data_IF_083659815929
#
_entry.id   IF_083659815929
#
_cell.length_a   1.000
_cell.length_b   1.000
_cell.length_c   1.000
_cell.angle_alpha   90.00
_cell.angle_beta   90.00
_cell.angle_gamma   90.00
#
_symmetry.space_group_name_H-M   'P 1'
#
loop_
_entity.id
_entity.type
_entity.pdbx_description
1 polymer ?
#
# COMPACT_ATOMS: atom_id res chain seq x y z
N UNK A 1 3.26 -30.61 -5.71
CA UNK A 1 2.40 -29.83 -6.14
C UNK A 1 3.22 -28.39 -6.66
N UNK A 2 3.98 -27.79 -7.18
CA UNK A 2 4.93 -26.69 -7.23
C UNK A 2 4.40 -25.81 -8.02
N UNK A 3 3.27 -26.20 -8.76
CA UNK A 3 2.78 -25.24 -9.74
C UNK A 3 1.79 -23.77 -9.69
N UNK A 4 1.57 -23.48 -8.63
CA UNK A 4 0.85 -23.06 -8.24
C UNK A 4 0.98 -21.45 -7.73
N UNK A 5 2.30 -21.02 -7.07
CA UNK A 5 2.93 -19.69 -6.38
C UNK A 5 3.40 -18.67 -7.19
N UNK A 6 3.89 -18.96 -8.30
CA UNK A 6 4.35 -18.19 -9.35
C UNK A 6 2.93 -17.32 -9.85
N UNK A 7 1.59 -17.83 -10.49
CA UNK A 7 0.84 -16.93 -11.07
C UNK A 7 0.20 -16.18 -9.39
N UNK A 8 -0.05 -16.79 -8.57
CA UNK A 8 -0.80 -16.28 -7.17
C UNK A 8 0.40 -14.92 -6.82
N UNK A 9 1.54 -14.84 -6.85
CA UNK A 9 2.86 -13.35 -6.81
C UNK A 9 2.19 -12.72 -7.68
N UNK A 10 2.19 -13.41 -9.15
CA UNK A 10 1.99 -12.84 -10.51
C UNK A 10 0.82 -11.73 -10.15
N UNK A 11 -0.36 -12.38 -9.72
CA UNK A 11 -1.56 -11.73 -9.30
C UNK A 11 -1.36 -10.61 -8.59
N UNK A 12 -1.03 -11.10 -7.35
CA UNK A 12 -1.02 -10.15 -6.21
C UNK A 12 -0.16 -8.78 -6.47
N UNK A 13 1.29 -8.85 -7.33
CA UNK A 13 1.70 -8.09 -8.14
C UNK A 13 1.22 -7.11 -9.06
N UNK A 14 0.13 -7.50 -9.41
CA UNK A 14 -1.28 -7.01 -10.41
C UNK A 14 -1.83 -6.30 -9.86
N UNK A 15 -2.37 -6.67 -8.83
CA UNK A 15 -3.25 -6.18 -7.86
C UNK A 15 -2.96 -5.06 -7.01
N UNK A 16 -1.48 -5.10 -6.73
CA UNK A 16 -1.07 -3.94 -6.21
C UNK A 16 -1.11 -2.76 -7.64
N UNK A 17 -0.62 -2.86 -8.17
CA UNK A 17 -0.24 -1.73 -9.51
C UNK A 17 -1.64 -1.10 -10.08
N UNK A 18 -2.70 -2.01 -10.02
CA UNK A 18 -4.02 -1.53 -10.17
C UNK A 18 -4.70 -0.71 -9.23
N UNK A 19 -4.45 -1.43 -7.72
CA UNK A 19 -4.93 -0.33 -6.79
C UNK A 19 -4.07 0.52 -6.45
N UNK A 20 -2.93 1.02 -7.32
CA UNK A 20 -1.32 2.22 -7.21
C UNK A 20 -2.72 3.18 -8.34
N UNK A 21 -3.21 2.33 -9.57
CA UNK A 21 -3.87 3.08 -10.75
C UNK A 21 -4.84 3.78 -9.83
N UNK A 22 -5.61 2.83 -9.56
CA UNK A 22 -6.69 3.74 -9.12
C UNK A 22 -6.65 5.31 -8.12
N UNK A 23 -6.01 4.61 -7.30
CA UNK A 23 -5.43 5.66 -6.48
C UNK A 23 -4.94 6.81 -7.17
N UNK A 24 -4.05 6.83 -8.23
CA UNK A 24 -3.78 8.08 -9.32
C UNK A 24 -4.84 8.59 -10.25
N UNK A 25 -5.86 7.72 -10.58
CA UNK A 25 -7.29 8.14 -10.69
C UNK A 25 -7.64 9.00 -10.23
N UNK A 26 -7.91 8.75 -8.75
CA UNK A 26 -8.74 9.63 -8.04
C UNK A 26 -7.77 10.86 -7.21
N UNK A 27 -6.44 11.04 -7.72
CA UNK A 27 -6.01 11.73 -7.34
C UNK A 27 -5.88 13.24 -8.39
N UNK A 28 -6.42 12.76 -10.01
CA UNK A 28 -5.91 13.46 -11.15
C UNK A 28 -7.33 13.79 -11.90
N UNK A 29 -8.30 12.54 -11.48
CA UNK A 29 -9.76 12.83 -12.10
C UNK A 29 -10.92 13.67 -10.72
N UNK A 30 -10.39 13.06 -9.71
CA UNK A 30 -11.28 13.22 -8.54
C UNK A 30 -10.67 14.55 -7.41
N UNK A 31 -9.45 15.51 -8.04
CA UNK A 31 -8.28 16.45 -7.74
C UNK A 31 -8.46 16.10 -6.26
N UNK A 32 -8.37 15.07 -5.94
CA UNK A 32 -8.19 15.00 -4.20
C UNK A 32 -6.78 15.26 -3.96
N UNK A 33 -6.50 15.57 -2.66
CA UNK A 33 -5.20 16.26 -2.09
C UNK A 33 -4.76 14.66 -1.47
N UNK A 34 -3.41 14.60 -1.89
CA UNK A 34 -2.91 13.20 -1.16
C UNK A 34 -2.61 13.98 0.24
N UNK A 35 -2.99 13.15 1.71
CA UNK A 35 -2.40 13.20 2.65
C UNK A 35 -1.41 12.28 3.08
N UNK A 36 -0.67 12.42 3.70
CA UNK A 36 1.24 12.04 4.11
C UNK A 36 0.92 10.51 4.24
N UNK A 37 -0.10 9.98 5.15
CA UNK A 37 -0.31 9.06 5.08
C UNK A 37 -0.53 8.00 3.69
N UNK A 38 -1.75 8.48 3.10
CA UNK A 38 -1.92 7.93 2.44
C UNK A 38 -0.87 7.02 1.28
N UNK A 39 0.20 8.53 1.51
CA UNK A 39 1.50 8.49 0.34
C UNK A 39 1.84 7.19 0.73
N UNK A 40 2.44 7.25 2.23
CA UNK A 40 3.22 6.13 2.72
C UNK A 40 2.32 4.43 2.29
N UNK A 41 1.02 4.50 2.60
CA UNK A 41 -0.07 3.46 1.99
C UNK A 41 0.82 3.11 0.78
N UNK A 42 0.45 4.26 -0.37
CA UNK A 42 1.16 3.95 -2.02
C UNK A 42 2.50 3.14 -2.02
N UNK A 43 3.41 3.62 -0.92
CA UNK A 43 5.00 2.95 -0.65
C UNK A 43 5.06 1.88 -0.65
N UNK A 44 4.02 1.08 0.66
CA UNK A 44 3.72 -0.46 0.42
C UNK A 44 3.22 -0.80 0.03
N UNK A 45 2.35 -0.47 -0.61
CA UNK A 45 1.79 -1.13 -2.12
C UNK A 45 2.60 -1.14 -3.37
N UNK A 46 3.59 -0.45 -3.48
CA UNK A 46 4.77 -0.24 -4.66
C UNK A 46 5.57 -1.22 -4.05
N UNK A 47 6.27 -1.39 -3.10
CA UNK A 47 7.04 -2.36 -2.44
C UNK A 47 6.70 -3.72 -2.31
N UNK A 48 5.51 -3.84 -1.82
CA UNK A 48 4.89 -5.46 -1.71
C UNK A 48 4.46 -5.95 -3.46
N UNK A 49 4.23 -5.31 -4.29
CA UNK A 49 4.32 -5.45 -5.35
C UNK A 49 5.03 -6.06 -6.26
N UNK A 50 6.35 -4.75 -6.14
CA UNK A 50 7.84 -5.31 -6.39
C UNK A 50 8.60 -6.31 -6.24
N UNK A 51 8.28 -6.81 -4.75
CA UNK A 51 8.65 -7.71 -4.09
C UNK A 51 8.03 -9.41 -4.94
N UNK A 52 6.59 -9.20 -4.96
CA UNK A 52 6.27 -10.43 -5.15
C UNK A 52 6.44 -10.16 -6.95
N UNK A 53 6.86 -9.24 -7.49
CA UNK A 53 7.21 -9.36 -9.23
C UNK A 53 8.15 -9.78 -9.12
N UNK A 54 9.44 -9.45 -8.28
CA UNK A 54 10.97 -10.07 -8.71
C UNK A 54 11.10 -11.45 -8.42
N UNK A 55 10.23 -11.59 -7.25
CA UNK A 55 10.10 -13.10 -6.66
C UNK A 55 9.51 -14.29 -7.54
N UNK A 56 8.58 -13.44 -8.59
CA UNK A 56 7.76 -14.28 -9.19
C UNK A 56 8.84 -15.08 -10.78
N UNK A 57 10.10 -14.07 -11.03
CA UNK A 57 10.79 -14.11 -11.84
C UNK A 57 11.63 -15.11 -11.00
N UNK A 58 12.22 -15.03 -10.10
CA UNK A 58 13.30 -16.05 -10.14
C UNK A 58 12.94 -17.19 -9.61
N UNK A 59 13.68 -18.35 -9.32
CA UNK A 59 13.60 -19.49 -9.54
C UNK A 59 12.60 -19.93 -8.16
N UNK A 60 12.23 -21.31 -8.37
CA UNK A 60 11.36 -21.53 -7.27
C UNK A 60 11.35 -21.74 -6.35
N UNK A 61 12.62 -22.27 -5.97
CA UNK A 61 13.11 -22.18 -4.33
C UNK A 61 12.98 -20.68 -3.83
N UNK A 62 13.09 -20.03 -4.61
CA UNK A 62 12.60 -18.47 -3.86
C UNK A 62 11.64 -17.77 -3.52
N UNK A 63 10.46 -18.03 -4.88
CA UNK A 63 8.89 -17.78 -4.46
C UNK A 63 8.29 -18.12 -3.12
N UNK A 64 9.01 -18.86 -2.35
CA UNK A 64 8.62 -19.36 -0.95
C UNK A 64 9.01 -17.69 0.14
N UNK A 65 10.21 -17.48 0.08
CA UNK A 65 11.01 -16.55 0.62
C UNK A 65 10.22 -15.11 0.11
N UNK A 66 9.27 -15.13 -1.15
CA UNK A 66 8.84 -14.10 -2.03
C UNK A 66 7.31 -13.49 -1.14
N UNK A 67 6.47 -14.90 -0.75
CA UNK A 67 5.42 -14.88 -0.41
C UNK A 67 5.61 -14.14 0.95
N UNK A 68 6.21 -15.43 1.78
CA UNK A 68 6.47 -14.37 3.38
C UNK A 68 6.55 -12.99 3.22
N UNK A 69 7.85 -12.99 2.73
CA UNK A 69 8.11 -11.49 2.92
C UNK A 69 7.28 -10.14 1.76
N UNK A 70 6.45 -10.69 1.14
CA UNK A 70 5.33 -9.85 0.34
C UNK A 70 3.90 -10.03 1.53
N UNK A 71 4.09 -10.86 2.56
CA UNK A 71 3.12 -10.87 3.26
C UNK A 71 3.40 -10.10 4.62
N UNK A 72 5.27 -9.75 5.07
CA UNK A 72 5.10 -9.25 6.12
C UNK A 72 4.92 -7.76 5.65
N UNK A 73 5.15 -7.45 4.27
CA UNK A 73 4.83 -5.94 3.34
C UNK A 73 3.76 -5.65 3.81
N UNK A 74 2.69 -6.64 3.23
CA UNK A 74 1.47 -6.55 3.63
C UNK A 74 0.92 -6.11 5.08
N UNK A 75 1.25 -6.71 5.56
CA UNK A 75 1.00 -6.43 7.10
C UNK A 75 1.48 -4.82 7.27
N UNK A 76 2.71 -4.76 7.28
CA UNK A 76 3.19 -3.58 7.54
C UNK A 76 2.46 -2.72 7.06
N UNK A 77 2.20 -2.60 5.99
CA UNK A 77 0.81 -1.36 4.78
C UNK A 77 -0.27 -1.83 6.04
N UNK A 78 -0.78 -2.83 6.11
CA UNK A 78 -2.17 -2.75 7.16
C UNK A 78 -1.86 -1.84 8.48
N UNK A 79 -0.57 -2.03 9.07
CA UNK A 79 0.07 -1.20 10.56
C UNK A 79 -0.32 -0.20 10.11
N UNK A 80 -0.03 0.62 9.28
CA UNK A 80 -0.06 2.01 8.79
C UNK A 80 -1.38 2.62 8.52
N UNK A 81 -2.22 1.65 7.52
CA UNK A 81 -3.36 1.87 7.65
C UNK A 81 -4.57 1.76 8.47
N UNK A 82 -4.21 1.36 9.90
CA UNK A 82 -4.89 1.12 10.83
C UNK A 82 -4.45 2.07 11.47
N UNK A 83 -3.14 2.63 11.89
CA UNK A 83 -2.46 4.05 12.65
C UNK A 83 -3.21 5.29 11.58
N UNK A 84 -3.46 5.07 10.60
CA UNK A 84 -4.47 6.37 9.61
C UNK A 84 -6.12 6.00 10.09
N UNK A 85 -6.43 5.40 10.58
CA UNK A 85 -7.56 5.02 10.96
C UNK A 85 -7.42 5.68 12.46
N UNK A 86 -6.76 4.99 13.17
CA UNK A 86 -6.51 5.66 14.36
C UNK A 86 -6.38 7.34 14.43
N UNK A 87 -5.61 7.80 14.15
CA UNK A 87 -5.67 9.13 13.72
C UNK A 87 -6.97 9.96 13.41
N UNK A 88 -7.68 9.28 12.30
CA UNK A 88 -8.38 9.92 11.89
C UNK A 88 -9.74 10.16 13.14
N UNK A 89 -9.69 9.02 13.74
CA UNK A 89 -10.62 9.04 14.75
C UNK A 89 -10.04 9.80 15.92
N UNK A 90 -8.71 10.30 16.32
CA UNK A 90 -8.18 11.58 17.33
C UNK A 90 -7.42 12.35 16.66
N UNK A 91 -8.20 13.12 16.46
CA UNK A 91 -7.48 14.33 15.52
C UNK A 91 -6.76 15.52 16.49
N UNK A 92 -6.51 15.12 17.39
CA UNK A 92 -5.66 16.27 18.48
C UNK A 92 -4.23 15.31 18.21
N UNK A 93 -4.02 14.54 17.76
CA UNK A 93 -2.71 13.94 17.99
C UNK A 93 -1.76 14.05 16.94
N UNK A 94 -2.45 14.73 16.00
CA UNK A 94 -1.17 14.70 14.88
C UNK A 94 -1.92 15.29 13.36
N UNK A 95 -2.61 16.15 13.46
CA UNK A 95 -3.20 17.41 12.37
C UNK A 95 -2.64 18.79 12.09
N UNK A 96 -1.55 18.52 12.74
CA UNK A 96 -1.08 20.30 12.08
C UNK A 96 0.81 20.63 12.07
N UNK A 97 0.77 20.75 11.04
CA UNK A 97 2.37 20.93 10.44
C UNK A 97 2.79 19.10 10.85
N UNK A 98 2.70 18.18 9.69
CA UNK A 98 3.54 16.77 10.26
C UNK A 98 5.16 17.34 9.24
N UNK A 99 6.00 17.12 10.45
CA UNK A 99 7.65 17.04 10.13
C UNK A 99 7.46 15.55 9.63
N UNK A 100 6.53 14.72 8.99
CA UNK A 100 6.69 13.60 8.07
C UNK A 100 6.71 14.33 7.23
N UNK A 101 5.28 15.61 6.65
CA UNK A 101 5.45 15.56 4.91
C UNK A 101 6.26 16.66 4.39
N UNK A 102 7.24 17.09 5.57
CA UNK A 102 8.53 17.88 4.76
C UNK A 102 9.84 16.52 5.01
N UNK A 103 9.88 15.64 5.84
CA UNK A 103 10.35 15.00 5.73
C UNK A 103 10.64 13.52 4.44
N UNK A 104 9.24 13.82 4.05
CA UNK A 104 9.07 12.51 2.82
C UNK A 104 8.82 13.41 1.41
N UNK A 105 8.64 15.19 1.38
CA UNK A 105 9.03 15.63 0.49
C UNK A 105 10.50 15.72 0.26
N UNK A 106 11.14 15.78 1.29
CA UNK A 106 12.76 15.91 1.07
C UNK A 106 13.54 14.39 0.68
N UNK A 107 12.65 13.44 0.60
CA UNK A 107 13.24 11.66 0.01
C UNK A 107 13.21 12.41 -1.49
N UNK A 108 14.79 11.92 -2.16
CA UNK A 108 14.56 11.87 -3.50
C UNK A 108 13.67 11.09 -3.98
N UNK A 109 13.09 9.63 -3.93
CA UNK A 109 11.66 9.47 -4.88
C UNK A 109 10.68 10.71 -4.75
N UNK A 110 10.38 11.07 -3.64
CA UNK A 110 9.51 12.38 -3.86
C UNK A 110 9.69 13.61 -4.80
N UNK A 111 10.95 13.72 -4.86
CA UNK A 111 11.43 15.16 -5.85
C UNK A 111 11.57 14.22 -6.93
N UNK A 112 12.14 12.96 -7.65
CA UNK A 112 11.81 12.83 -8.21
C UNK A 112 10.49 12.18 -9.06
N UNK A 113 9.52 11.90 -8.42
CA UNK A 113 8.50 11.33 -8.99
C UNK A 113 7.05 12.43 -8.02
N UNK A 114 7.47 13.61 -7.93
CA UNK A 114 6.37 14.67 -7.32
C UNK A 114 4.54 14.04 -7.38
N UNK A 115 4.06 13.90 -8.88
CA UNK A 115 3.02 13.50 -9.15
C UNK A 115 2.62 12.34 -8.53
N UNK A 116 3.32 11.20 -8.18
CA UNK A 116 3.04 9.85 -7.21
C UNK A 116 3.08 9.93 -5.81
N UNK A 117 4.39 10.88 -5.22
CA UNK A 117 4.89 10.93 -3.93
C UNK A 117 4.51 12.16 -3.09
N UNK A 118 4.33 13.44 -4.00
CA UNK A 118 4.36 14.39 -3.01
C UNK A 118 2.95 14.40 -2.49
N UNK A 119 2.75 14.60 -0.79
CA UNK A 119 1.85 15.08 0.08
C UNK A 119 1.34 16.51 0.00
N UNK A 120 0.07 16.89 -0.30
CA UNK A 120 0.19 18.33 0.05
C UNK A 120 -1.54 18.79 0.52
N UNK A 121 -1.66 17.36 1.28
CA UNK A 121 -3.34 17.39 1.44
C UNK A 121 -3.05 16.75 3.36
N UNK A 122 -4.53 17.46 3.88
CA UNK A 122 -4.17 17.67 5.34
C UNK A 122 -5.06 16.17 5.29
N UNK A 123 -4.37 15.48 6.64
CA UNK A 123 -5.08 14.56 7.19
C UNK A 123 -6.87 14.15 7.33
N UNK A 124 -7.14 15.64 8.21
CA UNK A 124 -8.51 15.57 8.52
C UNK A 124 -9.59 16.29 6.94
N UNK A 125 -8.96 15.82 6.40
CA UNK A 125 -10.06 16.61 4.90
C UNK A 125 -10.87 15.26 4.38
N UNK A 126 -12.15 15.72 4.88
CA UNK A 126 -12.89 14.83 4.93
C UNK A 126 -13.57 14.48 2.84
N UNK A 127 -12.70 12.95 2.35
CA UNK A 127 -12.93 12.69 1.26
C UNK A 127 -14.38 12.29 1.04
N UNK A 128 -15.25 12.50 0.10
CA UNK A 128 -16.61 11.62 0.16
C UNK A 128 -15.76 10.19 -0.04
N UNK A 129 -16.75 9.05 0.79
CA UNK A 129 -16.60 7.92 0.97
C UNK A 129 -16.85 7.10 -0.45
N UNK A 130 -16.22 6.62 -0.63
CA UNK A 130 -16.37 5.42 -1.50
C UNK A 130 -17.55 4.45 -1.26
N UNK A 131 -18.13 4.04 -1.98
CA UNK A 131 -19.13 3.01 -1.72
C UNK A 131 -19.36 3.01 -0.29
N UNK A 132 -19.11 4.08 0.44
CA UNK A 132 -19.76 3.88 2.63
C UNK A 132 -18.44 3.81 2.79
N UNK A 133 -17.48 3.57 2.57
CA UNK A 133 -16.01 3.07 3.27
C UNK A 133 -15.32 4.03 2.48
N UNK A 134 -14.21 4.71 3.56
CA UNK A 134 -13.30 5.80 3.42
C UNK A 134 -11.92 5.22 2.68
N UNK A 135 -11.55 5.94 1.81
CA UNK A 135 -9.85 5.79 1.34
C UNK A 135 -9.10 4.77 2.09
N UNK A 136 -9.02 5.09 3.55
CA UNK A 136 -7.59 4.24 3.96
C UNK A 136 -8.63 3.15 5.02
N UNK A 137 -9.48 2.41 4.77
CA UNK A 137 -10.52 1.35 5.16
C UNK A 137 -10.17 0.48 3.51
N UNK A 138 -10.55 0.59 2.31
CA UNK A 138 -10.22 0.10 1.26
C UNK A 138 -8.79 -0.13 1.08
N UNK A 139 -7.62 0.90 1.41
CA UNK A 139 -6.29 0.12 1.56
C UNK A 139 -6.31 -0.55 2.74
N UNK A 140 -6.89 -0.53 3.38
CA UNK A 140 -6.84 -1.62 4.77
C UNK A 140 -7.18 -2.97 4.52
N UNK A 141 -8.34 -3.15 3.56
CA UNK A 141 -9.27 -4.24 3.33
C UNK A 141 -8.04 -4.93 2.48
N UNK A 142 -7.44 -4.66 1.21
CA UNK A 142 -6.41 -4.64 0.45
C UNK A 142 -5.31 -5.79 1.08
N UNK A 143 -4.88 -4.86 1.40
CA UNK A 143 -3.42 -5.02 2.47
C UNK A 143 -3.58 -6.67 3.47
N UNK A 144 -4.66 -6.39 4.24
CA UNK A 144 -5.33 -7.96 5.22
C UNK A 144 -5.13 -8.74 3.76
N UNK A 145 -6.29 -9.00 2.43
CA UNK A 145 -6.36 -9.73 1.40
C UNK A 145 -5.26 -10.14 1.08
N UNK A 146 -3.86 -9.22 0.75
CA UNK A 146 -2.79 -9.64 0.08
C UNK A 146 -2.03 -10.26 1.25
N UNK A 147 -2.16 -10.13 2.41
CA UNK A 147 -1.21 -10.37 3.66
C UNK A 147 -1.59 -12.13 3.84
N UNK A 148 -3.16 -12.27 3.52
CA UNK A 148 -3.87 -13.53 3.61
C UNK A 148 -3.63 -14.02 2.72
N UNK A 149 -3.86 -14.46 1.62
CA UNK A 149 -3.59 -14.43 0.46
C UNK A 149 -1.92 -15.01 0.07
N UNK A 150 -0.82 -14.18 0.09
CA UNK A 150 0.24 -14.31 0.48
C UNK A 150 0.61 -15.44 1.48
N UNK A 151 0.36 -14.95 2.93
CA UNK A 151 0.18 -16.12 3.81
C UNK A 151 -0.12 -17.48 3.41
N UNK A 152 -1.01 -17.66 3.26
CA UNK A 152 -1.98 -18.93 2.95
C UNK A 152 -0.75 -19.68 1.88
N UNK A 153 -0.59 -18.90 0.95
CA UNK A 153 0.09 -19.13 0.19
C UNK A 153 2.04 -19.99 0.42
N UNK A 154 2.40 -19.01 1.25
CA UNK A 154 3.75 -20.05 1.96
C UNK A 154 2.92 -20.63 2.61
N UNK A 155 2.59 -21.44 3.39
CA UNK A 155 2.44 -22.26 4.26
C UNK A 155 1.41 -23.36 4.20
N UNK A 156 0.94 -23.09 2.99
CA UNK A 156 0.52 -24.47 1.78
C UNK A 156 2.10 -25.13 1.68
N UNK A 157 3.58 -24.45 1.33
CA UNK A 157 4.29 -25.13 1.17
C UNK A 157 5.39 -26.13 2.46
N UNK A 158 5.03 -25.52 3.66
CA UNK A 158 5.46 -26.86 4.80
C UNK A 158 4.51 -27.55 4.62
#
# INVERSE_FOLDING_TARGET
>A
MTKNLKPILLLAAFICFALLGFALYLQHVKQMLPCPLCIMQRYAFAATGLICLVFAFLPRGASCGGAVLGALAALTGAGVAGWHLWVKAHPSVSCGIDPLETSLNKIPTAELLPFLFQADGLCTTEYAPIIGLSIPQWSMFWFLVLAFVLATAGLRRR
#
